data_IF_328098695600
#
_entry.id   IF_328098695600
#
_cell.length_a   1.000
_cell.length_b   1.000
_cell.length_c   1.000
_cell.angle_alpha   90.00
_cell.angle_beta   90.00
_cell.angle_gamma   90.00
#
_symmetry.space_group_name_H-M   'P 1'
#
loop_
_entity.id
_entity.type
_entity.pdbx_description
1 polymer ?
#
# COMPACT_ATOMS: atom_id res chain seq x y z
N UNK A 1 23.56 -1.19 11.38
CA UNK A 1 22.26 -0.89 11.76
C UNK A 1 21.23 -2.25 12.10
N UNK A 2 20.12 -2.11 12.82
CA UNK A 2 19.55 -2.68 13.61
C UNK A 2 18.27 -3.36 12.44
N UNK A 3 18.28 -4.88 13.29
CA UNK A 3 16.64 -5.36 12.54
C UNK A 3 15.30 -4.25 12.75
N UNK A 4 15.10 -3.54 13.76
CA UNK A 4 14.29 -2.43 13.89
C UNK A 4 14.30 -1.31 13.20
N UNK A 5 15.68 -0.77 12.74
CA UNK A 5 15.77 -0.20 11.92
C UNK A 5 15.83 -0.11 10.62
N UNK A 6 15.84 -1.75 9.88
CA UNK A 6 15.77 -1.87 8.89
C UNK A 6 14.21 -1.71 8.30
N UNK A 7 13.64 -2.39 9.02
CA UNK A 7 12.06 -2.12 9.52
C UNK A 7 11.72 -0.88 9.18
N UNK A 8 11.81 -0.13 9.64
CA UNK A 8 11.49 0.94 9.70
C UNK A 8 11.47 1.53 8.82
N UNK A 9 13.03 1.49 8.07
CA UNK A 9 13.34 2.15 6.69
C UNK A 9 12.19 1.56 5.46
N UNK A 10 11.98 0.08 5.46
CA UNK A 10 11.15 -0.41 4.75
C UNK A 10 9.71 0.26 4.67
N UNK A 11 9.28 0.41 5.98
CA UNK A 11 7.92 0.96 6.31
C UNK A 11 7.99 2.41 5.56
N UNK A 12 9.30 2.99 5.78
CA UNK A 12 9.21 4.63 4.98
C UNK A 12 8.95 4.57 3.30
N UNK A 13 9.93 3.19 2.98
CA UNK A 13 10.00 3.26 1.59
C UNK A 13 8.68 2.57 0.80
N UNK A 14 8.34 1.97 1.95
CA UNK A 14 6.49 1.33 1.49
C UNK A 14 5.60 2.33 1.23
N UNK A 15 5.86 3.80 1.88
CA UNK A 15 4.49 4.68 1.96
C UNK A 15 5.19 5.65 0.71
N UNK A 16 6.35 6.23 0.57
CA UNK A 16 7.00 7.29 0.11
C UNK A 16 7.63 6.60 -1.37
N UNK A 17 8.19 5.36 -1.44
CA UNK A 17 8.74 5.17 -2.43
C UNK A 17 8.36 5.22 -3.94
N UNK A 18 6.77 4.64 -4.12
CA UNK A 18 6.58 5.07 -5.52
C UNK A 18 5.91 6.21 -5.72
N UNK A 19 5.79 6.95 -4.52
CA UNK A 19 5.17 8.57 -5.10
C UNK A 19 6.40 9.42 -5.35
N UNK A 20 7.98 9.14 -4.85
CA UNK A 20 9.20 9.38 -5.19
C UNK A 20 9.67 8.96 -6.43
N UNK A 21 8.95 7.95 -7.11
CA UNK A 21 8.95 7.65 -8.12
C UNK A 21 8.34 8.26 -9.33
N UNK A 22 6.96 8.14 -9.08
CA UNK A 22 6.31 8.82 -9.96
C UNK A 22 6.35 10.01 -10.00
N UNK A 23 6.87 10.85 -8.81
CA UNK A 23 6.77 12.54 -8.74
C UNK A 23 8.16 12.84 -9.49
N UNK A 24 9.46 11.77 -8.96
CA UNK A 24 10.39 12.92 -9.26
C UNK A 24 11.17 12.18 -11.04
N UNK A 25 10.75 10.62 -10.97
CA UNK A 25 11.32 9.89 -12.18
C UNK A 25 10.31 10.10 -13.17
N UNK A 26 8.82 9.67 -13.32
CA UNK A 26 7.76 9.75 -14.07
C UNK A 26 7.35 11.01 -14.59
N UNK A 27 7.06 11.73 -14.15
CA UNK A 27 6.52 13.61 -14.38
C UNK A 27 7.34 14.39 -14.47
N UNK A 28 8.32 13.86 -14.59
CA UNK A 28 9.81 15.09 -15.03
C UNK A 28 10.01 14.40 -16.74
N UNK A 29 9.70 13.14 -17.30
CA UNK A 29 10.00 12.21 -18.38
C UNK A 29 11.25 11.74 -18.46
N UNK A 30 12.13 11.77 -17.03
CA UNK A 30 13.04 11.18 -16.83
C UNK A 30 13.20 9.61 -17.25
N UNK A 31 12.23 8.97 -16.97
CA UNK A 31 12.32 7.63 -17.45
C UNK A 31 10.26 7.33 -17.89
N UNK A 32 10.47 6.55 -19.33
CA UNK A 32 9.50 6.11 -19.54
C UNK A 32 8.05 5.21 -18.71
N UNK A 33 6.65 5.43 -19.29
CA UNK A 33 5.66 5.16 -18.07
C UNK A 33 6.07 3.67 -17.86
N UNK A 34 6.57 2.17 -18.43
CA UNK A 34 6.66 1.22 -18.09
C UNK A 34 7.97 1.01 -17.23
N UNK A 35 9.06 2.08 -17.43
CA UNK A 35 10.32 1.71 -16.72
C UNK A 35 9.73 2.54 -15.15
N UNK A 36 8.97 3.57 -15.08
CA UNK A 36 8.17 4.53 -13.95
C UNK A 36 7.91 3.42 -13.43
N UNK A 37 6.53 2.85 -13.70
CA UNK A 37 5.98 1.53 -12.97
C UNK A 37 6.52 0.47 -12.78
N UNK A 38 7.54 0.06 -13.31
CA UNK A 38 8.06 -1.42 -13.38
C UNK A 38 9.27 -1.02 -11.38
N UNK A 39 9.57 0.13 -11.54
CA UNK A 39 10.69 0.98 -9.91
C UNK A 39 9.61 1.58 -9.32
N UNK A 40 8.33 1.99 -9.52
CA UNK A 40 7.61 2.13 -8.50
C UNK A 40 6.93 0.38 -7.48
N UNK A 41 6.49 -0.47 -8.71
CA UNK A 41 6.54 -1.58 -8.27
C UNK A 41 7.54 -2.74 -7.33
N UNK A 42 9.01 -1.90 -7.51
CA UNK A 42 9.62 -2.83 -6.68
C UNK A 42 9.68 -1.54 -5.46
N UNK A 43 9.43 -0.69 -5.33
CA UNK A 43 9.31 0.03 -4.04
C UNK A 43 7.95 -0.37 -3.26
N UNK A 44 6.88 -0.41 -3.93
CA UNK A 44 6.17 -1.11 -3.27
C UNK A 44 5.81 -2.75 -3.13
N UNK A 45 6.88 -3.33 -3.38
CA UNK A 45 7.12 -4.63 -2.81
C UNK A 45 7.66 -4.53 -1.33
N UNK A 46 8.49 -3.26 -0.67
CA UNK A 46 8.31 -3.12 0.67
C UNK A 46 7.25 -3.27 1.63
N UNK A 47 6.28 -3.11 0.84
CA UNK A 47 5.00 -3.14 1.67
C UNK A 47 4.75 -4.21 2.51
N UNK A 48 4.89 -5.44 1.96
CA UNK A 48 4.48 -6.54 2.83
C UNK A 48 6.05 -7.29 3.53
N UNK A 49 6.79 -7.16 2.93
CA UNK A 49 8.19 -7.44 3.80
C UNK A 49 8.63 -6.48 5.59
N UNK A 50 7.99 -5.09 5.03
CA UNK A 50 7.67 -4.25 6.18
C UNK A 50 6.53 -5.03 7.49
N UNK A 51 5.54 -5.26 6.92
CA UNK A 51 4.82 -5.92 7.50
C UNK A 51 5.02 -7.22 8.10
N UNK A 52 5.99 -8.52 7.44
CA UNK A 52 6.40 -9.58 7.53
C UNK A 52 7.48 -9.41 8.84
N UNK A 53 8.25 -8.54 8.67
CA UNK A 53 9.25 -8.24 9.97
C UNK A 53 8.35 -7.80 11.11
N UNK A 54 7.62 -7.03 10.91
CA UNK A 54 6.48 -6.71 12.10
C UNK A 54 5.60 -8.06 12.83
N UNK A 55 5.41 -8.34 12.13
CA UNK A 55 4.64 -9.66 12.88
C UNK A 55 5.70 -10.96 13.43
N UNK A 56 6.98 -10.52 12.79
CA UNK A 56 7.86 -11.94 13.77
C UNK A 56 8.43 -11.08 15.12
N UNK A 57 7.94 -10.32 15.66
CA UNK A 57 8.42 -9.44 16.71
C UNK A 57 6.79 -9.98 17.44
N UNK A 58 5.51 -9.63 17.57
CA UNK A 58 4.05 -9.91 17.74
C UNK A 58 3.18 -11.05 16.81
N UNK A 59 3.28 -12.49 17.28
CA UNK A 59 2.25 -12.89 16.92
C UNK A 59 1.01 -12.66 16.96
N UNK A 60 0.16 -12.49 16.09
CA UNK A 60 -1.66 -12.28 16.27
C UNK A 60 -2.24 -12.85 14.41
N UNK A 61 -3.26 -13.35 14.93
CA UNK A 61 -3.70 -14.04 13.57
C UNK A 61 -4.66 -13.37 12.15
N UNK A 62 -4.95 -12.06 13.42
CA UNK A 62 -4.85 -10.43 12.41
C UNK A 62 -3.99 -10.02 11.16
N UNK A 63 -2.81 -9.98 12.44
CA UNK A 63 -1.47 -9.77 11.82
C UNK A 63 -0.96 -10.43 10.55
N UNK A 64 -1.01 -11.93 10.75
CA UNK A 64 -1.11 -13.19 10.05
C UNK A 64 -1.92 -13.31 8.50
N UNK A 65 -3.09 -12.68 8.82
CA UNK A 65 -4.00 -12.98 8.09
C UNK A 65 -3.91 -11.46 6.89
N UNK A 66 -4.17 -10.75 7.47
CA UNK A 66 -3.91 -9.10 6.86
C UNK A 66 -2.68 -9.20 5.61
N UNK A 67 -1.41 -9.19 6.41
CA UNK A 67 0.11 -9.62 5.32
C UNK A 67 -0.52 -10.71 4.15
N UNK A 68 -1.40 -11.79 4.87
CA UNK A 68 -1.52 -12.46 3.27
C UNK A 68 -2.58 -11.74 2.38
N UNK A 69 -3.46 -10.85 3.34
CA UNK A 69 -4.69 -10.57 2.01
C UNK A 69 -3.58 -8.96 1.47
N UNK A 70 -2.91 -8.59 2.22
CA UNK A 70 -1.87 -7.43 1.58
C UNK A 70 -1.07 -8.10 0.47
N UNK A 71 -0.50 -9.04 0.47
CA UNK A 71 0.42 -10.13 -0.88
C UNK A 71 -0.23 -10.32 -2.15
N UNK A 72 -1.73 -10.50 -1.83
CA UNK A 72 -2.27 -11.18 -2.78
C UNK A 72 -3.13 -9.94 -3.38
N UNK A 73 -3.86 -8.69 -2.95
CA UNK A 73 -3.91 -7.01 -3.23
C UNK A 73 -2.73 -6.79 -4.03
N UNK A 74 -1.42 -6.67 -3.25
CA UNK A 74 -0.33 -6.05 -3.83
C UNK A 74 -0.50 -6.54 -5.18
N UNK A 75 -0.18 -8.09 -5.44
CA UNK A 75 0.56 -9.05 -6.70
C UNK A 75 -0.58 -8.63 -7.30
N UNK A 76 -1.69 -8.64 -7.72
CA UNK A 76 -2.76 -8.03 -8.78
C UNK A 76 -3.01 -7.14 -8.80
N UNK A 77 -2.58 -6.08 -8.23
CA UNK A 77 -2.06 -4.70 -8.22
C UNK A 77 -0.80 -4.71 -8.95
N UNK A 78 -0.03 -4.59 -8.95
CA UNK A 78 1.41 -4.88 -9.49
C UNK A 78 1.09 -5.69 -11.10
N UNK A 79 -0.10 -6.61 -11.24
CA UNK A 79 -0.62 -7.17 -12.72
C UNK A 79 -1.19 -5.99 -13.02
N UNK A 80 -1.98 -5.48 -12.54
CA UNK A 80 -2.78 -4.39 -13.22
C UNK A 80 -2.01 -3.48 -13.93
N UNK A 81 -1.19 -2.61 -12.96
CA UNK A 81 -0.19 -1.68 -13.58
C UNK A 81 0.69 -2.01 -14.34
N UNK A 82 1.15 -3.30 -14.87
CA UNK A 82 2.60 -3.98 -15.64
C UNK A 82 1.63 -3.60 -16.76
N UNK A 83 0.34 -4.03 -16.89
CA UNK A 83 -0.60 -4.32 -18.07
C UNK A 83 -1.00 -2.52 -18.61
N UNK A 84 -1.32 -2.04 -17.98
CA UNK A 84 -1.67 -0.33 -18.25
C UNK A 84 -0.57 0.18 -18.53
N UNK A 85 0.99 0.18 -17.95
CA UNK A 85 2.25 0.55 -18.23
C UNK A 85 2.86 0.34 -19.81
N UNK A 86 1.94 -0.87 -20.78
CA UNK A 86 2.21 -1.42 -21.99
C UNK A 86 1.47 -0.49 -22.94
N UNK A 87 0.59 0.42 -22.44
CA UNK A 87 -0.27 1.18 -23.74
C UNK A 87 -1.10 0.37 -25.04
N UNK A 88 -1.06 -0.97 -24.65
CA UNK A 88 -1.30 -2.14 -26.07
C UNK A 88 -2.58 -1.28 -26.70
N UNK A 89 -3.85 -1.12 -26.26
CA UNK A 89 -4.55 -0.61 -26.61
C UNK A 89 -5.79 -0.09 -25.55
N UNK A 90 -7.00 0.49 -26.26
CA UNK A 90 -8.05 1.17 -24.92
C UNK A 90 -8.67 -0.16 -23.80
N UNK A 91 -8.64 -1.59 -24.80
CA UNK A 91 -9.64 -2.43 -23.94
C UNK A 91 -8.56 -2.72 -22.84
N UNK A 92 -6.67 -2.95 -23.13
CA UNK A 92 -6.06 -3.41 -22.33
C UNK A 92 -5.78 -2.39 -21.18
N UNK A 93 -6.13 -0.84 -21.43
CA UNK A 93 -6.21 -0.15 -20.06
C UNK A 93 -7.38 -0.31 -19.37
N UNK A 94 -8.90 -0.70 -20.34
CA UNK A 94 -10.00 -1.01 -19.40
C UNK A 94 -9.81 -2.05 -18.06
N UNK A 95 -9.26 -3.09 -18.95
CA UNK A 95 -8.64 -4.13 -18.04
C UNK A 95 -8.03 -3.87 -17.19
N UNK A 96 -6.66 -3.78 -17.28
CA UNK A 96 -5.38 -3.36 -16.31
C UNK A 96 -6.25 -2.15 -14.89
N UNK A 97 -7.41 -1.40 -15.44
CA UNK A 97 -7.50 -0.70 -14.46
C UNK A 97 -8.57 -1.14 -13.21
N UNK A 98 -9.75 -2.11 -14.15
CA UNK A 98 -10.38 -3.12 -13.10
C UNK A 98 -9.65 -4.21 -12.60
N UNK A 99 -9.01 -4.78 -12.63
CA UNK A 99 -7.77 -5.59 -11.74
C UNK A 99 -7.54 -4.79 -10.99
N UNK A 100 -6.75 -3.36 -11.21
CA UNK A 100 -5.49 -2.70 -10.54
C UNK A 100 -6.74 -2.27 -9.02
N UNK A 101 -7.86 -1.74 -10.07
CA UNK A 101 -8.80 -1.09 -8.38
C UNK A 101 -9.24 -2.00 -7.59
N UNK A 102 -9.90 -3.30 -8.38
CA UNK A 102 -10.07 -4.46 -7.32
C UNK A 102 -8.99 -4.90 -6.08
N UNK A 103 -7.78 -5.12 -7.03
CA UNK A 103 -6.67 -5.54 -6.25
C UNK A 103 -6.34 -4.45 -5.39
N UNK A 104 -6.07 -2.80 -5.27
CA UNK A 104 -5.79 -2.05 -4.34
C UNK A 104 -6.61 -1.89 -3.41
N UNK A 105 -7.78 -1.99 -3.83
CA UNK A 105 -9.29 -2.48 -2.79
C UNK A 105 -8.54 -3.54 -1.31
N UNK A 106 -8.32 -5.01 -2.14
CA UNK A 106 -7.89 -5.91 -1.30
C UNK A 106 -6.71 -5.27 -0.45
N UNK A 107 -5.63 -5.21 -1.01
CA UNK A 107 -4.51 -4.55 0.01
C UNK A 107 -5.12 -3.77 0.75
N UNK A 108 -5.86 -2.99 1.06
CA UNK A 108 -6.26 -2.15 1.75
C UNK A 108 -7.16 -2.46 3.11
N UNK A 109 -8.07 -3.51 2.49
CA UNK A 109 -8.39 -4.47 3.39
C UNK A 109 -7.50 -5.10 4.28
N UNK A 110 -6.52 -5.74 3.35
CA UNK A 110 -5.21 -6.18 4.16
C UNK A 110 -4.71 -5.42 5.41
N UNK A 111 -4.48 -4.34 5.31
CA UNK A 111 -4.23 -2.96 6.07
C UNK A 111 -5.19 -3.04 7.30
N UNK A 112 -6.44 -2.83 7.05
CA UNK A 112 -7.55 -2.82 7.90
C UNK A 112 -7.20 -4.28 9.18
N UNK A 113 -7.30 -5.04 8.32
CA UNK A 113 -7.10 -6.57 9.57
C UNK A 113 -5.69 -6.14 10.11
N UNK A 114 -4.45 -6.37 9.06
CA UNK A 114 -3.40 -6.09 10.41
C UNK A 114 -3.56 -4.95 11.64
N UNK A 115 -4.05 -3.61 10.75
CA UNK A 115 -4.33 -3.13 12.03
C UNK A 115 -5.36 -3.15 13.61
N UNK A 116 -6.53 -4.04 13.13
CA UNK A 116 -6.88 -4.52 14.08
C UNK A 116 -6.15 -5.43 15.10
N UNK A 117 -4.88 -6.49 13.95
CA UNK A 117 -3.98 -7.42 15.16
C UNK A 117 -2.87 -6.23 15.84
N UNK A 118 -2.95 -4.89 14.91
CA UNK A 118 -1.74 -4.25 16.13
C UNK A 118 -2.73 -3.98 17.36
N UNK A 119 -4.00 -3.33 17.17
CA UNK A 119 -4.76 -3.19 18.13
C UNK A 119 -5.06 -4.51 19.74
N UNK A 120 -4.72 -5.46 19.38
CA UNK A 120 -4.20 -6.44 19.86
C UNK A 120 -3.28 -6.68 20.82
N UNK A 121 -2.11 -6.26 20.47
CA UNK A 121 -0.71 -6.19 21.18
C UNK A 121 -0.38 -4.93 21.01
N UNK A 122 0.91 -5.15 21.91
CA UNK A 122 1.66 -3.59 22.44
C UNK A 122 2.29 -3.50 21.45
N UNK A 123 2.56 -3.59 19.62
CA UNK A 123 3.73 -2.96 19.10
C UNK A 123 4.56 -1.91 18.89
N UNK A 124 2.69 -1.25 18.70
CA UNK A 124 2.18 0.34 18.52
C UNK A 124 0.71 0.97 19.60
N UNK A 125 1.31 2.71 19.70
CA UNK A 125 0.33 2.83 20.59
C UNK A 125 -0.72 2.81 19.91
N UNK A 126 -1.75 2.21 20.64
CA UNK A 126 -3.34 2.20 20.25
C UNK A 126 -4.24 3.03 19.47
N UNK A 127 -3.75 4.39 19.40
CA UNK A 127 -4.08 5.17 18.12
C UNK A 127 -3.35 4.98 17.11
N UNK A 128 -2.27 4.86 16.94
CA UNK A 128 -2.00 4.68 15.19
C UNK A 128 -2.30 3.23 14.83
N UNK A 129 -2.30 2.09 15.50
CA UNK A 129 -3.09 0.64 15.58
C UNK A 129 -4.31 1.22 14.77
N UNK A 130 -4.94 2.03 15.00
CA UNK A 130 -6.54 2.45 14.90
C UNK A 130 -6.42 3.40 14.05
N UNK A 131 -5.55 4.20 13.78
CA UNK A 131 -5.07 5.20 12.57
C UNK A 131 -5.14 3.74 11.12
N UNK A 132 -4.33 3.84 11.33
CA UNK A 132 -4.05 1.96 10.17
C UNK A 132 -5.66 1.55 10.30
N UNK A 133 -6.30 1.16 10.70
CA UNK A 133 -7.26 0.51 10.71
C UNK A 133 -8.56 1.35 9.94
N UNK A 134 -8.86 2.58 10.51
CA UNK A 134 -9.69 3.71 10.16
C UNK A 134 -9.43 3.63 8.16
N UNK A 135 -8.08 4.24 8.13
CA UNK A 135 -7.57 4.96 7.10
C UNK A 135 -7.67 3.96 5.97
N UNK A 136 -7.35 2.74 6.04
CA UNK A 136 -7.58 1.29 5.30
C UNK A 136 -8.80 1.49 4.99
N UNK A 137 -9.93 1.18 6.04
CA UNK A 137 -10.95 0.83 5.72
C UNK A 137 -11.49 1.96 5.02
N UNK A 138 -11.34 2.94 5.46
CA UNK A 138 -12.42 4.18 4.38
C UNK A 138 -11.47 3.89 2.73
N UNK A 139 -10.57 3.94 2.86
CA UNK A 139 -10.33 3.51 1.20
C UNK A 139 -10.29 2.32 0.86
N UNK A 140 -10.18 1.24 1.10
CA UNK A 140 -10.94 -0.39 0.90
C UNK A 140 -12.19 0.14 0.77
N UNK A 141 -13.65 0.59 1.29
CA UNK A 141 -14.65 0.75 1.29
C UNK A 141 -15.05 1.95 0.47
N UNK A 142 -14.23 2.87 -0.11
CA UNK A 142 -14.25 3.62 -0.92
C UNK A 142 -14.15 2.76 -2.21
N UNK A 143 -13.40 2.40 -2.23
CA UNK A 143 -13.18 1.83 -3.95
C UNK A 143 -14.07 0.68 -4.16
N UNK A 144 -14.15 -0.38 -3.11
CA UNK A 144 -15.40 -1.29 -3.17
C UNK A 144 -16.48 -1.11 -3.05
N UNK A 145 -17.02 -0.08 -2.55
CA UNK A 145 -18.48 0.32 -2.78
C UNK A 145 -18.85 0.73 -4.25
N UNK A 146 -17.83 2.30 -4.78
CA UNK A 146 -18.17 2.35 -5.53
C UNK A 146 -18.42 2.27 -7.15
N UNK A 147 -19.26 2.32 -8.10
CA UNK A 147 -19.47 1.98 -9.62
C UNK A 147 -18.41 2.23 -10.22
N UNK A 148 -17.94 1.45 -11.07
CA UNK A 148 -16.84 1.00 -11.99
C UNK A 148 -16.96 2.94 -12.90
N UNK A 149 -18.37 3.30 -13.41
CA UNK A 149 -18.38 4.99 -13.46
C UNK A 149 -18.10 6.13 -12.57
N UNK A 150 -18.40 5.71 -11.62
CA UNK A 150 -17.94 7.07 -10.25
C UNK A 150 -16.22 6.83 -10.41
N UNK A 151 -15.84 5.61 -10.40
CA UNK A 151 -14.45 5.39 -10.15
C UNK A 151 -13.79 5.93 -11.32
N UNK A 152 -13.93 5.71 -12.79
CA UNK A 152 -13.55 6.52 -13.82
C UNK A 152 -13.42 7.94 -13.86
N UNK A 153 -14.19 8.51 -13.68
CA UNK A 153 -14.48 9.79 -13.52
C UNK A 153 -14.47 10.97 -12.68
N UNK A 154 -14.15 10.19 -10.96
CA UNK A 154 -13.76 10.44 -9.98
C UNK A 154 -12.26 10.00 -9.40
N UNK A 155 -11.93 8.65 -9.65
CA UNK A 155 -10.92 7.94 -9.12
C UNK A 155 -9.83 8.53 -8.35
N UNK A 156 -9.49 8.98 -9.35
CA UNK A 156 -8.08 10.18 -9.03
C UNK A 156 -7.81 11.14 -7.93
N UNK A 157 -9.30 11.89 -7.85
CA UNK A 157 -9.76 12.91 -6.79
C UNK A 157 -10.03 11.92 -5.33
N UNK A 158 -10.27 10.23 -5.50
CA UNK A 158 -10.65 10.21 -4.34
C UNK A 158 -9.25 8.54 -3.47
N UNK A 159 -9.06 8.32 -4.64
CA UNK A 159 -8.20 7.21 -4.50
C UNK A 159 -6.64 7.65 -4.46
N UNK A 160 -6.07 8.83 -5.22
CA UNK A 160 -4.76 9.57 -4.79
C UNK A 160 -4.60 10.12 -3.28
N UNK A 161 -5.71 10.91 -3.05
CA UNK A 161 -5.52 11.80 -1.72
C UNK A 161 -5.89 10.05 -0.36
N UNK A 162 -6.86 9.23 -0.20
CA UNK A 162 -6.69 8.09 0.29
C UNK A 162 -5.31 7.49 0.36
N UNK A 163 -4.75 7.10 -0.62
CA UNK A 163 -3.58 6.92 -0.83
C UNK A 163 -2.55 7.27 0.13
N UNK A 164 -2.12 8.19 -0.20
CA UNK A 164 -1.11 9.35 0.72
C UNK A 164 -1.73 9.30 1.64
N UNK A 165 -3.25 9.60 2.21
CA UNK A 165 -3.26 9.13 3.75
C UNK A 165 -2.39 7.76 4.47
N UNK A 166 -2.76 6.55 3.60
CA UNK A 166 -2.66 5.67 3.64
C UNK A 166 -0.41 5.53 4.33
N UNK A 167 0.18 6.02 3.24
CA UNK A 167 1.34 6.10 2.94
C UNK A 167 1.84 6.56 4.64
N UNK A 168 0.96 7.82 4.33
CA UNK A 168 1.13 8.75 5.62
C UNK A 168 1.48 8.13 6.90
N UNK A 169 0.93 6.77 6.92
CA UNK A 169 0.18 6.25 8.11
C UNK A 169 2.10 5.52 8.56
N UNK A 170 1.80 4.57 7.01
CA UNK A 170 3.06 3.98 7.02
C UNK A 170 4.39 4.39 7.05
N UNK A 171 4.35 5.88 6.71
CA UNK A 171 5.82 6.44 7.07
C UNK A 171 6.17 6.18 8.59
N UNK A 172 4.85 6.97 9.41
CA UNK A 172 4.67 7.08 10.93
C UNK A 172 5.06 5.73 11.56
N UNK A 173 4.43 4.64 11.28
CA UNK A 173 4.89 3.73 11.52
C UNK A 173 6.32 3.00 11.31
N UNK A 174 6.87 3.28 10.42
CA UNK A 174 8.01 3.07 10.30
C UNK A 174 9.23 4.15 11.01
N UNK A 175 8.88 5.26 11.94
CA UNK A 175 9.50 6.08 12.45
C UNK A 175 9.28 5.54 13.89
N UNK A 176 8.29 5.07 14.53
CA UNK A 176 7.56 4.40 15.27
C UNK A 176 8.55 3.06 15.44
N UNK A 177 8.56 2.25 14.72
CA UNK A 177 9.40 1.19 14.85
C UNK A 177 10.96 1.04 14.84
N UNK A 178 11.64 2.02 14.41
CA UNK A 178 12.70 2.67 14.45
C UNK A 178 12.65 2.72 16.17
N UNK A 179 11.92 3.81 16.76
CA UNK A 179 12.18 4.33 18.18
C UNK A 179 11.40 3.31 19.04
N UNK A 180 11.37 1.85 18.84
CA UNK A 180 10.79 1.18 19.62
C UNK A 180 11.68 0.97 21.28
N UNK A 181 11.68 1.03 21.90
CA UNK A 181 12.44 -0.04 22.71
C UNK A 181 12.43 -1.18 22.54
N UNK A 182 13.65 -2.22 22.78
CA UNK A 182 14.04 -3.49 22.57
C UNK A 182 13.05 -4.54 22.68
#
# INVERSE_FOLDING_TARGET
MTAKMMNGILFIIAGLGSIAVYMVLGETGLLGTAHTEKIAAYALVTIPLAFMMTRNVARNPFIDTGLLIIVVGLTMGLVGDAINSTEISAESDLIAEAVGMTAWSIMYLGYFITGIGYLQTNLFPKWLSGLLSVVSLVTFASIAISSPEFLSNNGESIVIPLWMLNSLVLVILGIFTMRRAE
#
